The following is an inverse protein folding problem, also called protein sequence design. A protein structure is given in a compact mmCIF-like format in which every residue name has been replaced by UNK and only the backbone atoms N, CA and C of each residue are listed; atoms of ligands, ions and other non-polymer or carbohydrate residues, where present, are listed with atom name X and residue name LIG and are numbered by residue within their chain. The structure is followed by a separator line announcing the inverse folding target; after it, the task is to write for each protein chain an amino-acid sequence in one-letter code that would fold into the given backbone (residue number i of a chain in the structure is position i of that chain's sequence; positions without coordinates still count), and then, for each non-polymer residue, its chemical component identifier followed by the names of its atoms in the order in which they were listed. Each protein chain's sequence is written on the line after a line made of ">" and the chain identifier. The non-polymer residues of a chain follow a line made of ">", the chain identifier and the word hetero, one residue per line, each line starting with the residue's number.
data_IF_863825913960
#
_entry.id   IF_863825913960
#
_cell.length_a   1.000
_cell.length_b   1.000
_cell.length_c   1.000
_cell.angle_alpha   90.00
_cell.angle_beta   90.00
_cell.angle_gamma   90.00
#
_symmetry.space_group_name_H-M   'P 1'
#
loop_
_entity.id
_entity.type
_entity.pdbx_description
1 polymer ?
#
# COMPACT_ATOMS: atom_id res chain seq x y z
N UNK A 1 -36.43 -11.28 -16.36
CA UNK A 1 -35.26 -10.23 -15.93
C UNK A 1 -33.99 -11.07 -15.94
N UNK A 2 -33.26 -10.76 -16.79
CA UNK A 2 -31.52 -11.44 -16.68
C UNK A 2 -30.70 -10.07 -16.00
N UNK A 3 -30.19 -10.94 -15.09
CA UNK A 3 -29.01 -10.36 -14.04
C UNK A 3 -28.03 -10.05 -14.95
N UNK A 4 -27.65 -8.94 -15.58
CA UNK A 4 -25.98 -8.74 -16.14
C UNK A 4 -25.33 -8.82 -15.54
N UNK A 5 -24.51 -9.54 -14.78
CA UNK A 5 -23.14 -9.72 -13.94
C UNK A 5 -22.34 -9.09 -14.50
N UNK A 6 -22.14 -7.91 -14.60
CA UNK A 6 -21.11 -6.97 -15.47
C UNK A 6 -20.13 -8.41 -14.59
N UNK A 7 -18.92 -8.18 -15.26
CA UNK A 7 -17.38 -8.86 -14.13
C UNK A 7 -16.92 -7.78 -13.57
N UNK A 8 -17.73 -8.01 -12.52
CA UNK A 8 -17.27 -6.86 -11.04
C UNK A 8 -15.93 -6.55 -11.42
N UNK A 9 -15.52 -5.37 -11.51
CA UNK A 9 -13.84 -5.13 -11.67
C UNK A 9 -12.93 -5.63 -10.14
N UNK A 10 -11.77 -5.92 -10.60
CA UNK A 10 -11.17 -6.70 -9.39
C UNK A 10 -10.91 -5.74 -8.19
N UNK A 11 -11.48 -6.24 -7.19
CA UNK A 11 -11.35 -5.05 -5.63
C UNK A 11 -10.42 -4.69 -5.88
N UNK A 12 -10.04 -2.88 -5.75
CA UNK A 12 -8.83 -2.14 -5.70
C UNK A 12 -8.37 -1.88 -4.43
N UNK A 13 -7.58 -2.80 -4.20
CA UNK A 13 -6.78 -1.96 -2.66
C UNK A 13 -5.70 -1.92 -2.58
N UNK A 14 -5.57 -0.41 -2.20
CA UNK A 14 -4.06 -0.17 -1.79
C UNK A 14 -3.61 -0.21 -0.22
N UNK A 15 -2.76 -0.79 -0.64
CA UNK A 15 -1.38 -0.63 0.87
C UNK A 15 -0.89 0.89 1.04
N UNK A 16 -0.85 0.67 2.34
CA UNK A 16 0.13 1.99 2.65
C UNK A 16 1.01 1.05 3.27
N UNK A 17 2.77 1.41 3.31
CA UNK A 17 3.58 0.10 4.46
C UNK A 17 5.00 0.75 3.63
N UNK A 18 5.75 0.79 4.51
CA UNK A 18 7.15 0.78 4.33
C UNK A 18 7.73 -0.76 3.13
N UNK A 19 8.89 -0.78 2.76
CA UNK A 19 9.05 -2.01 1.81
C UNK A 19 10.03 -2.82 2.41
N UNK A 20 9.65 -4.13 2.04
CA UNK A 20 10.66 -5.92 2.45
C UNK A 20 11.30 -5.76 1.50
N UNK A 21 12.74 -6.00 1.37
CA UNK A 21 13.27 -6.76 0.43
C UNK A 21 13.15 -8.00 -0.05
N UNK A 22 13.07 -8.75 1.31
CA UNK A 22 12.34 -9.99 1.17
C UNK A 22 11.15 -10.87 0.90
N UNK A 23 10.29 -9.56 0.61
CA UNK A 23 8.93 -9.80 0.30
C UNK A 23 7.75 -10.77 1.27
N UNK A 24 8.24 -10.92 2.38
CA UNK A 24 7.69 -11.73 3.55
C UNK A 24 7.07 -10.90 4.41
N UNK A 25 6.86 -9.42 4.47
CA UNK A 25 6.33 -8.11 5.02
C UNK A 25 5.83 -6.86 4.42
N UNK A 26 5.59 -6.01 4.39
CA UNK A 26 5.18 -4.37 3.79
C UNK A 26 4.53 -4.68 2.71
N UNK A 27 4.56 -3.53 1.89
CA UNK A 27 3.76 -3.80 0.99
C UNK A 27 3.72 -5.15 -0.41
N UNK A 28 5.09 -5.76 -0.08
CA UNK A 28 5.11 -6.66 -0.94
C UNK A 28 4.59 -8.20 -0.14
N UNK A 29 4.48 -8.33 0.75
CA UNK A 29 3.29 -9.51 1.40
C UNK A 29 1.84 -8.64 1.19
N UNK A 30 1.38 -7.54 1.28
CA UNK A 30 -0.03 -6.84 1.43
C UNK A 30 -0.21 -7.30 -0.08
N UNK A 31 0.48 -6.72 -1.37
CA UNK A 31 0.19 -7.04 -2.49
C UNK A 31 0.06 -8.56 -2.94
N UNK A 32 1.19 -9.29 -2.60
CA UNK A 32 0.65 -10.59 -2.50
C UNK A 32 -0.58 -11.78 -2.26
N UNK A 33 -0.57 -10.73 -0.61
CA UNK A 33 -1.67 -11.47 -0.44
C UNK A 33 -3.33 -10.76 -0.46
N UNK A 34 -3.25 -9.84 -1.48
CA UNK A 34 -4.56 -9.28 -2.07
C UNK A 34 -4.86 -9.76 -3.55
N UNK A 35 -3.32 -10.30 -4.24
CA UNK A 35 -3.56 -10.83 -5.23
C UNK A 35 -3.83 -12.15 -5.11
N UNK A 36 -3.35 -12.77 -4.08
CA UNK A 36 -4.37 -14.14 -3.53
C UNK A 36 -5.53 -13.65 -2.98
N UNK A 37 -6.25 -13.17 -2.99
CA UNK A 37 -7.44 -12.93 -2.76
C UNK A 37 -8.24 -12.23 -4.02
N UNK A 38 -7.56 -12.16 -5.04
CA UNK A 38 -8.13 -11.94 -6.60
C UNK A 38 -8.78 -10.21 -6.51
N UNK A 39 -8.01 -9.42 -6.04
CA UNK A 39 -7.62 -7.67 -6.19
C UNK A 39 -6.93 -7.65 -6.56
N UNK A 40 -7.24 -6.20 -6.76
CA UNK A 40 -5.96 -5.28 -7.61
C UNK A 40 -4.88 -4.88 -6.38
N UNK A 41 -3.56 -5.35 -6.31
CA UNK A 41 -3.10 -4.79 -5.25
C UNK A 41 -2.08 -3.38 -5.56
N UNK A 42 -2.50 -2.05 -5.08
CA UNK A 42 -1.89 -1.11 -5.45
C UNK A 42 -1.26 -0.79 -4.01
N UNK A 43 0.19 0.07 -3.74
CA UNK A 43 1.10 0.70 -2.83
C UNK A 43 1.23 1.71 -2.64
N UNK A 44 1.39 2.54 -1.68
CA UNK A 44 2.26 3.90 -1.12
C UNK A 44 3.06 3.69 -0.17
N UNK A 45 4.35 3.59 -0.78
CA UNK A 45 5.41 3.86 -0.03
C UNK A 45 6.21 4.25 1.32
N UNK A 46 5.86 4.16 2.53
CA UNK A 46 5.75 4.86 3.63
C UNK A 46 7.25 5.08 4.11
N UNK A 47 8.11 4.39 3.83
CA UNK A 47 9.64 4.33 4.06
C UNK A 47 10.05 2.68 3.65
N UNK A 48 11.20 3.42 2.81
CA UNK A 48 12.47 2.09 2.40
C UNK A 48 13.32 1.36 3.34
N UNK A 49 13.55 -0.10 3.20
CA UNK A 49 14.14 -0.65 4.77
C UNK A 49 15.26 -1.24 3.82
N UNK A 50 16.07 -1.61 4.89
CA UNK A 50 17.29 -1.99 4.73
C UNK A 50 16.83 -3.50 5.79
N UNK A 51 15.74 -4.46 5.07
CA UNK A 51 15.65 -5.42 6.08
C UNK A 51 15.75 -6.88 5.17
N UNK A 52 16.23 -7.87 6.21
CA UNK A 52 16.19 -9.57 5.94
C UNK A 52 16.17 -9.97 6.71
N UNK A 53 15.30 -11.46 6.41
CA UNK A 53 15.04 -12.29 7.61
C UNK A 53 15.79 -12.34 8.62
N UNK A 54 16.94 -11.60 8.95
CA UNK A 54 17.37 -12.10 10.36
C UNK A 54 17.16 -10.23 11.15
N UNK A 55 16.37 -9.95 10.64
CA UNK A 55 16.11 -8.34 11.14
C UNK A 55 16.44 -6.53 10.06
N UNK A 56 15.60 -5.91 10.71
CA UNK A 56 15.56 -4.45 10.45
C UNK A 56 17.27 -3.34 10.73
N UNK A 57 17.98 -3.16 9.55
CA UNK A 57 19.23 -2.67 9.89
C UNK A 57 19.21 -1.00 10.11
N UNK A 58 18.26 -0.21 8.60
CA UNK A 58 17.65 0.90 8.56
C UNK A 58 16.56 0.99 7.83
N UNK A 59 15.97 2.06 8.26
CA UNK A 59 14.89 2.74 7.37
C UNK A 59 14.93 4.26 6.78
N UNK A 60 14.37 4.26 5.57
CA UNK A 60 14.81 5.92 5.07
C UNK A 60 13.08 6.56 4.29
N UNK A 61 12.14 6.97 5.11
CA UNK A 61 11.33 7.56 4.58
C UNK A 61 11.29 8.64 3.79
N UNK A 62 10.53 9.31 2.87
CA UNK A 62 10.28 10.33 2.29
C UNK A 62 9.66 11.14 2.74
N UNK A 63 10.04 13.07 2.34
CA UNK A 63 8.91 13.58 3.09
C UNK A 63 7.37 13.76 3.21
N UNK A 64 6.46 13.92 4.15
CA UNK A 64 5.41 13.47 4.19
C UNK A 64 4.87 14.33 3.03
N UNK A 65 5.22 15.46 2.36
CA UNK A 65 4.04 15.66 1.33
C UNK A 65 4.79 15.18 0.12
N UNK A 66 5.68 14.32 -0.10
CA UNK A 66 6.00 13.30 -1.09
C UNK A 66 5.20 12.44 -0.79
N UNK A 67 4.58 11.22 0.79
CA UNK A 67 3.48 10.68 0.61
C UNK A 67 2.16 11.02 0.30
N UNK A 68 1.87 12.36 0.52
CA UNK A 68 0.43 13.14 -0.08
C UNK A 68 0.34 12.72 -1.75
N UNK A 69 1.68 13.23 -2.04
CA UNK A 69 1.53 13.54 -3.61
C UNK A 69 1.48 11.71 -4.44
N UNK A 70 2.14 10.75 -3.48
CA UNK A 70 1.75 9.61 -3.96
C UNK A 70 0.24 9.19 -3.48
N UNK A 71 -0.28 9.86 -2.70
CA UNK A 71 -1.80 9.18 -2.75
C UNK A 71 -2.52 10.06 -3.23
N UNK A 72 -2.46 11.27 -3.88
CA UNK A 72 -2.86 11.62 -4.97
C UNK A 72 -3.08 11.41 -6.33
N UNK A 73 -1.85 11.12 -6.84
CA UNK A 73 -1.63 10.54 -8.01
C UNK A 73 -2.49 9.05 -8.16
N UNK A 74 -2.06 8.07 -6.81
CA UNK A 74 -3.25 6.79 -7.17
C UNK A 74 -4.65 6.93 -7.23
N UNK A 75 -5.00 7.91 -6.41
CA UNK A 75 -6.74 8.46 -6.20
C UNK A 75 -7.21 9.26 -7.38
N UNK A 76 -6.22 10.14 -8.17
CA UNK A 76 -6.70 10.70 -9.18
C UNK A 76 -6.71 9.75 -10.56
N UNK A 77 -6.24 8.60 -10.81
CA UNK A 77 -5.85 7.82 -11.33
C UNK A 77 -6.63 5.91 -11.89
N UNK A 78 -6.53 6.12 -10.39
CA UNK A 78 -6.90 4.29 -10.06
C UNK A 78 -7.87 4.68 -8.67
N UNK A 79 -9.15 4.38 -8.83
CA UNK A 79 -10.27 4.90 -7.86
C UNK A 79 -9.77 3.13 -6.72
N UNK A 80 -9.87 3.69 -5.36
CA UNK A 80 -9.46 2.79 -4.17
C UNK A 80 -10.76 2.36 -3.55
N UNK A 81 -10.86 1.00 -3.85
CA UNK A 81 -12.37 0.47 -2.81
C UNK A 81 -12.23 -0.01 -1.75
N UNK A 82 -10.40 -0.63 -0.76
CA UNK A 82 -10.10 -0.57 0.04
C UNK A 82 -8.69 0.16 0.46
N UNK A 83 -8.76 0.49 1.82
CA UNK A 83 -7.17 0.67 1.93
C UNK A 83 -7.09 -0.09 3.15
N UNK A 84 -5.39 -0.48 3.39
CA UNK A 84 -5.03 -1.22 4.21
C UNK A 84 -3.27 -0.67 4.73
N UNK A 85 -3.95 -0.36 5.89
CA UNK A 85 -2.67 0.50 6.42
C UNK A 85 -1.52 -0.51 7.10
N UNK A 86 -0.43 -0.33 6.80
CA UNK A 86 0.72 -0.75 7.39
C UNK A 86 1.98 -0.12 8.67
N UNK A 87 3.20 -0.99 8.15
CA UNK A 87 3.98 0.43 9.29
C UNK A 87 3.94 1.58 8.62
N UNK A 88 3.65 2.90 9.91
CA UNK A 88 3.97 3.81 9.16
C UNK A 88 4.91 4.52 10.27
N UNK A 89 6.36 5.13 9.67
CA UNK A 89 7.46 4.99 10.40
C UNK A 89 7.34 6.11 11.30
N UNK A 90 6.77 7.70 10.87
CA UNK A 90 7.00 8.40 12.19
C UNK A 90 4.92 9.25 12.32
N UNK A 91 5.05 9.46 13.41
CA UNK A 91 3.67 10.66 13.78
C UNK A 91 3.23 11.06 12.50
N UNK A 92 3.86 12.09 11.53
CA UNK A 92 3.41 12.93 10.65
C UNK A 92 3.25 11.87 9.21
N UNK A 93 3.84 10.55 9.07
CA UNK A 93 3.70 9.83 8.23
C UNK A 93 2.25 9.47 8.18
N UNK A 94 1.47 9.15 10.11
CA UNK A 94 0.12 9.10 10.41
C UNK A 94 -0.72 10.05 10.47
N UNK A 95 -0.26 10.99 10.76
CA UNK A 95 -1.41 12.37 10.08
C UNK A 95 -1.64 12.17 8.57
N UNK A 96 -0.57 12.17 7.83
CA UNK A 96 -0.77 12.58 6.09
C UNK A 96 -1.88 11.46 6.09
N UNK A 97 -1.93 9.65 6.28
CA UNK A 97 -2.35 9.08 6.13
C UNK A 97 -3.71 8.78 6.21
N UNK A 98 -4.18 8.90 7.20
CA UNK A 98 -5.12 9.65 7.88
C UNK A 98 -6.34 10.64 8.38
N UNK A 99 -6.31 11.57 7.62
CA UNK A 99 -6.50 12.48 7.45
C UNK A 99 -7.82 12.89 6.07
#
# INVERSE_FOLDING_TARGET
>A
MSIATTPSALPRVLSIAGTDPTGGTGIQADVKGIAAHRGHGMAVVTALVVHNTRGVRAEHGPPTSFLAEQLHAVSEDVGIDAVKIGMLATVETRGSCCQ
#
